data_IF_296125785307
#
_entry.id   IF_296125785307
#
_cell.length_a   1.000
_cell.length_b   1.000
_cell.length_c   1.000
_cell.angle_alpha   90.00
_cell.angle_beta   90.00
_cell.angle_gamma   90.00
#
_symmetry.space_group_name_H-M   'P 1'
#
loop_
_entity.id
_entity.type
_entity.pdbx_description
1 polymer ?
#
# COMPACT_ATOMS: atom_id res chain seq x y z
N UNK A 1 -18.75 -0.11 0.37
CA UNK A 1 -17.42 0.57 1.53
C UNK A 1 -17.60 1.94 2.61
N UNK A 2 -17.45 1.58 3.43
CA UNK A 2 -17.48 2.63 4.56
C UNK A 2 -17.05 3.83 4.44
N UNK A 3 -17.74 4.94 4.21
CA UNK A 3 -17.22 6.21 4.23
C UNK A 3 -16.08 6.91 5.21
N UNK A 4 -16.08 6.44 6.70
CA UNK A 4 -15.59 6.43 7.95
C UNK A 4 -14.12 5.62 7.40
N UNK A 5 -14.21 4.37 6.71
CA UNK A 5 -12.46 3.77 6.28
C UNK A 5 -11.91 4.67 4.73
N UNK A 6 -12.69 5.08 4.15
CA UNK A 6 -12.07 6.21 3.46
C UNK A 6 -10.98 7.39 3.89
N UNK A 7 -11.51 8.32 4.89
CA UNK A 7 -10.86 8.98 5.22
C UNK A 7 -9.49 8.21 5.73
N UNK A 8 -9.55 7.38 6.41
CA UNK A 8 -8.28 6.28 7.57
C UNK A 8 -7.17 5.92 6.12
N UNK A 9 -7.96 5.63 5.72
CA UNK A 9 -7.11 5.08 4.07
C UNK A 9 -6.15 6.07 3.65
N UNK A 10 -6.53 7.29 2.81
CA UNK A 10 -6.04 8.37 2.73
C UNK A 10 -5.45 8.59 3.22
N UNK A 11 -5.16 8.77 4.73
CA UNK A 11 -4.29 9.25 5.29
C UNK A 11 -3.28 8.28 5.54
N UNK A 12 -3.32 7.20 5.84
CA UNK A 12 -2.52 6.02 6.04
C UNK A 12 -1.69 6.17 4.65
N UNK A 13 -2.28 6.15 3.27
CA UNK A 13 -2.16 6.17 1.81
C UNK A 13 -0.31 7.05 2.38
N UNK A 14 -1.01 9.04 2.59
CA UNK A 14 -0.17 9.86 2.58
C UNK A 14 1.13 9.53 3.00
N UNK A 15 0.67 9.05 4.59
CA UNK A 15 1.94 9.21 5.17
C UNK A 15 2.75 7.94 4.67
N UNK A 16 2.45 6.58 4.42
CA UNK A 16 2.99 5.92 4.39
C UNK A 16 3.89 6.01 2.71
N UNK A 17 3.61 7.01 1.49
CA UNK A 17 4.00 6.56 0.31
C UNK A 17 4.69 8.59 0.43
N UNK A 18 4.56 9.00 1.58
CA UNK A 18 5.07 10.69 1.30
C UNK A 18 4.96 11.45 0.25
N UNK A 19 3.76 10.70 -0.35
CA UNK A 19 3.45 11.31 -1.84
C UNK A 19 2.63 12.98 -0.95
N UNK A 20 2.94 14.24 -1.94
CA UNK A 20 2.32 15.81 -1.52
C UNK A 20 0.88 15.62 -1.89
N UNK A 21 -0.54 16.00 -1.12
CA UNK A 21 -1.99 16.57 -1.75
C UNK A 21 -1.93 16.50 -3.04
N UNK A 22 -0.64 17.70 -3.29
CA UNK A 22 -1.01 18.45 -4.62
C UNK A 22 -0.45 17.16 -6.00
N UNK A 23 0.76 16.55 -5.53
CA UNK A 23 1.26 15.83 -6.68
C UNK A 23 0.27 14.37 -7.00
N UNK A 24 -0.44 14.01 -5.87
CA UNK A 24 -1.85 12.65 -5.76
C UNK A 24 -3.22 13.55 -6.37
N UNK A 25 -3.37 14.86 -6.18
CA UNK A 25 -4.08 15.58 -6.96
C UNK A 25 -3.69 15.48 -8.50
N UNK A 26 -2.86 15.69 -9.11
CA UNK A 26 -2.13 15.62 -10.48
C UNK A 26 -2.24 14.12 -11.03
N UNK A 27 -1.78 13.31 -9.80
CA UNK A 27 -1.66 11.09 -11.05
C UNK A 27 -3.27 11.04 -10.90
N UNK A 28 -4.08 11.27 -10.26
CA UNK A 28 -5.64 10.62 -10.30
C UNK A 28 -6.37 11.42 -10.36
N UNK A 29 -5.89 13.09 -11.68
CA UNK A 29 -6.69 14.44 -11.95
C UNK A 29 -7.86 14.98 -10.77
N UNK A 30 -7.79 14.92 -10.09
CA UNK A 30 -8.55 15.84 -8.75
C UNK A 30 -8.20 16.86 -8.32
N UNK A 31 -8.99 17.72 -8.12
CA UNK A 31 -8.64 19.50 -7.53
C UNK A 31 -7.83 18.80 -5.95
N UNK A 32 -6.85 19.68 -5.96
CA UNK A 32 -5.61 19.09 -4.53
C UNK A 32 -6.64 19.74 -3.51
N UNK A 33 -7.74 20.74 -3.87
CA UNK A 33 -8.26 21.07 -2.66
C UNK A 33 -9.15 20.27 -2.19
N UNK A 34 -10.19 18.97 -3.30
CA UNK A 34 -10.87 17.81 -2.73
C UNK A 34 -10.20 16.84 -2.09
N UNK A 35 -8.78 16.48 -2.30
CA UNK A 35 -8.33 15.80 -2.04
C UNK A 35 -7.72 16.14 -0.31
N UNK A 36 -7.40 17.45 -0.12
CA UNK A 36 -7.32 17.94 1.53
C UNK A 36 -8.84 18.16 2.06
N UNK A 37 -9.89 18.51 1.96
CA UNK A 37 -10.99 18.24 2.16
C UNK A 37 -11.35 16.99 2.66
N UNK A 38 -11.00 15.89 1.84
CA UNK A 38 -11.54 14.32 2.22
C UNK A 38 -10.26 13.94 3.39
N UNK A 39 -8.98 14.47 3.43
CA UNK A 39 -7.80 13.75 4.10
C UNK A 39 -8.47 14.94 5.98
N UNK A 40 -9.02 15.72 5.80
CA UNK A 40 -9.25 16.11 6.90
C UNK A 40 -10.35 16.40 7.37
N UNK A 41 -11.68 16.31 6.72
CA UNK A 41 -13.23 16.22 7.24
C UNK A 41 -13.64 14.35 6.90
N UNK A 42 -12.99 14.10 5.60
CA UNK A 42 -13.47 12.67 5.19
C UNK A 42 -14.61 12.85 3.95
N UNK A 43 -14.89 11.89 3.86
CA UNK A 43 -16.21 12.06 2.63
C UNK A 43 -17.76 12.15 3.17
N UNK A 44 -18.47 13.00 2.46
CA UNK A 44 -19.80 12.97 2.97
C UNK A 44 -20.75 12.05 2.05
N UNK A 45 -20.09 11.87 0.66
CA UNK A 45 -20.98 10.73 0.11
C UNK A 45 -19.83 10.36 -1.16
N UNK A 46 -20.35 9.43 -1.47
CA UNK A 46 -19.33 8.48 -2.89
C UNK A 46 -19.96 9.44 -4.09
N UNK A 47 -18.83 9.38 -4.60
CA UNK A 47 -18.59 10.44 -6.40
C UNK A 47 -18.03 9.82 -7.08
N UNK A 48 -17.66 9.65 -8.19
CA UNK A 48 -16.59 9.53 -9.13
C UNK A 48 -15.44 9.84 -8.78
N UNK A 49 -15.10 10.81 -8.74
CA UNK A 49 -13.71 11.43 -7.99
C UNK A 49 -12.78 10.50 -6.79
N UNK A 50 -13.78 10.54 -5.81
CA UNK A 50 -13.31 9.24 -4.58
C UNK A 50 -13.71 7.96 -4.77
N UNK A 51 -14.02 7.64 -6.03
CA UNK A 51 -13.99 5.75 -6.38
C UNK A 51 -12.62 6.51 -6.71
N UNK A 52 -12.43 7.08 -7.84
CA UNK A 52 -11.38 6.75 -8.65
C UNK A 52 -9.92 7.14 -8.01
N UNK A 53 -10.10 7.74 -6.62
CA UNK A 53 -8.79 7.70 -5.92
C UNK A 53 -8.49 6.63 -4.97
N UNK A 54 -9.93 6.23 -4.33
CA UNK A 54 -9.90 4.91 -3.98
C UNK A 54 -9.18 3.57 -4.59
N UNK A 55 -9.61 3.70 -6.20
CA UNK A 55 -8.72 2.59 -6.78
C UNK A 55 -7.69 2.40 -6.95
N UNK A 56 -7.10 3.76 -7.08
CA UNK A 56 -5.61 4.03 -7.38
C UNK A 56 -5.02 3.75 -6.05
N UNK A 57 -5.27 4.36 -4.82
CA UNK A 57 -5.11 4.00 -3.36
C UNK A 57 -5.22 2.14 -3.39
N UNK A 58 -5.92 1.53 -3.84
CA UNK A 58 -6.13 -0.22 -3.54
C UNK A 58 -5.16 -0.50 -4.48
N UNK A 59 -4.86 -0.12 -5.75
CA UNK A 59 -4.10 -0.88 -7.18
C UNK A 59 -2.70 -0.34 -6.21
N UNK A 60 -2.26 0.86 -5.51
CA UNK A 60 -0.98 0.75 -5.09
C UNK A 60 -0.84 -0.45 -3.72
N UNK A 61 -1.65 -0.31 -3.17
CA UNK A 61 -1.69 -1.12 -2.32
C UNK A 61 -1.40 -2.41 -2.60
N UNK A 62 -2.18 -3.00 -3.53
CA UNK A 62 -1.98 -4.11 -4.12
C UNK A 62 -0.63 -4.48 -4.77
N UNK A 63 -0.17 -3.66 -5.51
CA UNK A 63 1.75 -3.58 -6.43
C UNK A 63 2.33 -3.33 -5.31
N UNK A 64 2.49 -3.17 -4.09
CA UNK A 64 3.14 -2.79 -2.83
C UNK A 64 2.67 -3.52 -1.91
N UNK A 65 2.28 -4.56 -1.70
CA UNK A 65 2.28 -5.06 -0.37
C UNK A 65 3.91 -5.27 0.40
N UNK A 66 3.87 -4.24 1.73
CA UNK A 66 4.96 -4.89 2.61
C UNK A 66 4.95 -6.06 2.44
N UNK A 67 6.23 -6.52 3.01
CA UNK A 67 6.23 -8.14 3.67
C UNK A 67 5.58 -7.89 5.37
N UNK A 68 4.66 -8.29 5.44
CA UNK A 68 3.97 -8.40 6.58
C UNK A 68 5.29 -8.20 7.52
N UNK A 69 5.40 -7.49 8.81
CA UNK A 69 6.88 -6.93 9.45
C UNK A 69 6.68 -8.31 10.60
N UNK A 70 5.36 -8.89 10.65
CA UNK A 70 5.74 -10.14 11.53
C UNK A 70 6.25 -11.35 10.41
N UNK A 71 6.11 -11.75 9.20
CA UNK A 71 6.37 -12.70 8.52
C UNK A 71 8.24 -12.35 8.43
N UNK A 72 8.72 -10.73 8.06
CA UNK A 72 9.86 -10.42 8.74
C UNK A 72 10.41 -11.29 9.35
N UNK A 73 10.00 -10.69 10.40
CA UNK A 73 10.51 -10.67 11.67
C UNK A 73 10.39 -12.65 12.04
N UNK A 74 9.93 -13.45 12.19
CA UNK A 74 9.13 -14.68 11.84
C UNK A 74 10.51 -15.36 10.80
N UNK A 75 10.35 -15.06 10.06
CA UNK A 75 11.50 -15.43 8.64
C UNK A 75 13.06 -15.23 9.61
N UNK A 76 13.41 -13.87 10.09
CA UNK A 76 14.40 -13.52 10.75
C UNK A 76 14.69 -14.50 11.62
N UNK A 77 13.99 -14.48 12.31
CA UNK A 77 13.85 -15.55 13.89
C UNK A 77 14.18 -16.74 13.65
N UNK A 78 13.98 -17.48 12.62
CA UNK A 78 13.51 -18.98 12.02
C UNK A 78 15.14 -19.37 11.53
N UNK A 79 15.84 -18.42 10.35
CA UNK A 79 17.26 -18.13 10.21
C UNK A 79 18.00 -17.73 11.03
N UNK A 80 17.78 -17.27 12.35
CA UNK A 80 18.78 -17.13 13.11
C UNK A 80 19.03 -18.27 14.25
N UNK A 81 18.23 -19.53 14.23
CA UNK A 81 18.17 -20.53 14.94
C UNK A 81 18.25 -21.73 13.82
N UNK A 82 18.65 -21.57 13.27
CA UNK A 82 18.87 -22.60 11.56
C UNK A 82 19.95 -22.58 10.52
N UNK A 83 21.29 -22.28 10.85
CA UNK A 83 21.66 -22.26 9.75
C UNK A 83 21.59 -23.50 8.86
N UNK A 84 21.50 -24.70 9.11
CA UNK A 84 21.11 -25.48 8.08
C UNK A 84 20.19 -25.63 6.74
N UNK A 85 18.48 -25.06 7.22
CA UNK A 85 17.94 -24.16 6.57
C UNK A 85 18.12 -23.28 5.38
N UNK A 86 18.99 -22.23 5.66
CA UNK A 86 19.17 -20.86 5.19
C UNK A 86 19.65 -20.97 3.36
N UNK A 87 19.64 -22.02 3.18
CA UNK A 87 19.52 -22.31 1.52
C UNK A 87 17.89 -22.48 1.01
N UNK A 88 17.27 -22.88 1.63
CA UNK A 88 15.86 -22.98 1.15
C UNK A 88 14.98 -22.07 1.71
N UNK A 89 15.32 -21.47 2.69
CA UNK A 89 14.43 -20.17 3.04
C UNK A 89 15.26 -18.97 1.71
N UNK A 90 16.17 -18.86 1.49
CA UNK A 90 16.37 -18.34 0.40
C UNK A 90 16.12 -18.25 -0.90
N UNK A 91 16.12 -19.85 -1.34
CA UNK A 91 15.33 -20.43 -2.19
C UNK A 91 13.80 -19.84 -2.22
N UNK A 92 13.18 -19.76 -0.98
CA UNK A 92 11.72 -19.42 -1.29
C UNK A 92 11.60 -17.93 -1.21
N UNK A 93 12.64 -17.11 -0.43
CA UNK A 93 12.62 -15.65 -1.14
C UNK A 93 12.93 -15.61 -2.32
N UNK A 94 13.82 -16.07 -3.20
CA UNK A 94 13.94 -16.17 -4.21
C UNK A 94 12.45 -16.09 -5.16
N UNK A 95 12.04 -17.06 -4.70
CA UNK A 95 10.75 -17.53 -5.89
C UNK A 95 9.98 -16.74 -5.07
N UNK A 96 9.31 -16.00 -4.31
CA UNK A 96 8.84 -15.06 -3.86
C UNK A 96 9.06 -13.93 -4.87
N UNK A 97 10.18 -13.83 -4.86
CA UNK A 97 10.81 -12.37 -5.06
C UNK A 97 10.32 -12.50 -6.96
N UNK A 98 10.51 -13.85 -7.82
CA UNK A 98 10.20 -13.82 -8.92
C UNK A 98 8.68 -14.10 -9.18
N UNK A 99 7.87 -14.29 -8.37
CA UNK A 99 6.36 -13.96 -8.70
C UNK A 99 5.98 -12.81 -8.74
N UNK A 100 6.67 -11.04 -8.24
CA UNK A 100 6.60 -10.09 -7.93
C UNK A 100 7.47 -9.54 -9.19
N UNK A 101 8.06 -10.14 -9.87
CA UNK A 101 8.78 -9.55 -11.23
C UNK A 101 8.28 -10.02 -12.27
N UNK A 102 7.44 -11.04 -12.64
CA UNK A 102 7.21 -11.53 -13.37
C UNK A 102 5.78 -10.98 -13.83
N UNK A 103 5.63 -9.41 -14.43
CA UNK A 103 4.93 -9.04 -14.96
C UNK A 103 5.43 -9.29 -16.72
N UNK A 104 4.28 -10.43 -17.50
CA UNK A 104 4.43 -10.19 -18.58
C UNK A 104 2.64 -10.30 -18.78
#
# INVERSE_FOLDING_TARGET
MNLLYFKKQLNTFLTNTGISKNALAKTVNISQSQISNWSNYGLKRWTKNSKRLDDYIKKYNQDKLPIPVKIEQSLRHILAKNTEGEAEILSILEAINSLTDGKQ
#
